data_IF_083639644235
#
_entry.id   IF_083639644235
#
_cell.length_a   1.000
_cell.length_b   1.000
_cell.length_c   1.000
_cell.angle_alpha   90.00
_cell.angle_beta   90.00
_cell.angle_gamma   90.00
#
_symmetry.space_group_name_H-M   'P 1'
#
loop_
_entity.id
_entity.type
_entity.pdbx_description
1 polymer ?
#
# COMPACT_ATOMS: atom_id res chain seq x y z
N UNK A 1 10.48 65.70 -46.30
CA UNK A 1 9.27 64.70 -46.67
C UNK A 1 9.96 63.59 -46.01
N UNK A 2 9.22 62.91 -44.43
CA UNK A 2 9.91 61.26 -44.27
C UNK A 2 8.91 60.77 -44.28
N UNK A 3 8.80 59.58 -45.08
CA UNK A 3 7.91 58.52 -45.51
C UNK A 3 7.38 58.01 -44.07
N UNK A 4 6.97 57.59 -42.94
CA UNK A 4 6.74 56.62 -41.84
C UNK A 4 5.92 55.43 -42.71
N UNK A 5 7.21 53.89 -42.22
CA UNK A 5 5.90 53.08 -42.81
C UNK A 5 5.58 52.17 -41.45
N UNK A 6 4.50 52.15 -41.21
CA UNK A 6 4.09 51.32 -40.05
C UNK A 6 4.19 49.51 -39.70
N UNK A 7 4.61 49.27 -38.95
CA UNK A 7 5.32 47.91 -38.89
C UNK A 7 4.22 46.80 -38.25
N UNK A 8 3.12 46.21 -39.08
CA UNK A 8 2.16 45.18 -38.35
C UNK A 8 2.53 44.33 -37.52
N UNK A 9 2.43 44.46 -36.27
CA UNK A 9 3.19 43.44 -35.68
C UNK A 9 2.15 42.35 -35.50
N UNK A 10 2.18 41.25 -35.75
CA UNK A 10 1.76 40.12 -35.71
C UNK A 10 1.94 39.30 -34.35
N UNK A 11 0.66 39.55 -33.52
CA UNK A 11 1.09 38.47 -32.28
C UNK A 11 0.13 37.39 -32.58
N UNK A 12 1.18 36.49 -33.08
CA UNK A 12 0.68 35.05 -32.52
C UNK A 12 0.61 34.60 -31.71
N UNK A 13 -1.11 34.66 -31.36
CA UNK A 13 -0.80 33.42 -29.97
C UNK A 13 -1.33 31.91 -30.15
N UNK A 14 0.17 31.54 -29.91
CA UNK A 14 -0.27 30.04 -29.95
C UNK A 14 -0.81 30.03 -28.38
N UNK A 15 -2.06 29.50 -28.92
CA UNK A 15 -2.95 28.37 -28.05
C UNK A 15 -2.18 27.40 -27.92
N UNK A 16 -1.22 27.00 -27.50
CA UNK A 16 -0.29 25.51 -26.76
C UNK A 16 -1.16 25.00 -25.85
N UNK A 17 -2.23 24.27 -26.48
CA UNK A 17 -2.85 23.18 -25.41
C UNK A 17 -2.40 22.75 -24.27
N UNK A 18 -2.32 23.37 -22.81
CA UNK A 18 -1.49 22.51 -22.07
C UNK A 18 -1.85 21.20 -22.02
N UNK A 19 -2.02 20.23 -22.23
CA UNK A 19 -2.27 19.49 -22.25
C UNK A 19 -1.27 18.48 -20.45
N UNK A 20 -2.17 19.13 -19.59
CA UNK A 20 -1.45 18.53 -17.83
C UNK A 20 -1.75 17.18 -18.46
N UNK A 21 -0.34 16.62 -18.22
CA UNK A 21 -0.62 14.83 -18.26
C UNK A 21 -1.57 14.40 -17.14
N UNK A 22 -2.06 13.54 -17.64
CA UNK A 22 -3.42 13.50 -17.19
C UNK A 22 -3.26 12.43 -15.76
N UNK A 23 -3.30 12.81 -14.50
CA UNK A 23 -2.60 12.75 -13.65
C UNK A 23 -3.85 11.57 -13.18
N UNK A 24 -4.10 10.74 -13.59
CA UNK A 24 -4.90 9.56 -12.96
C UNK A 24 -4.53 8.13 -14.26
N UNK A 25 -4.44 6.76 -13.26
CA UNK A 25 -4.23 5.42 -13.75
C UNK A 25 -5.27 5.20 -15.00
N UNK A 26 -4.69 4.46 -15.72
CA UNK A 26 -4.64 3.87 -17.26
C UNK A 26 -6.37 3.19 -16.86
N UNK A 27 -6.16 2.67 -15.90
CA UNK A 27 -7.64 1.70 -15.45
C UNK A 27 -8.93 2.69 -15.28
N UNK A 28 -8.58 4.34 -14.84
CA UNK A 28 -9.37 5.38 -14.85
C UNK A 28 -9.76 5.77 -16.23
N UNK A 29 -8.42 6.12 -16.99
CA UNK A 29 -9.07 6.43 -17.92
C UNK A 29 -9.63 4.97 -19.00
N UNK A 30 -9.93 3.95 -18.82
CA UNK A 30 -10.48 2.65 -19.49
C UNK A 30 -12.13 3.01 -18.74
N UNK A 31 -12.07 3.12 -17.20
CA UNK A 31 -13.72 3.78 -16.64
C UNK A 31 -14.26 4.71 -17.76
N UNK A 32 -13.73 6.02 -17.96
CA UNK A 32 -13.94 7.37 -18.76
C UNK A 32 -14.79 6.83 -20.40
N UNK A 33 -14.23 5.68 -20.28
CA UNK A 33 -15.04 5.47 -21.78
C UNK A 33 -16.07 4.29 -21.77
N UNK A 34 -15.73 3.22 -20.72
CA UNK A 34 -16.49 2.19 -20.45
C UNK A 34 -18.00 2.39 -19.61
N UNK A 35 -17.63 3.61 -18.80
CA UNK A 35 -19.07 3.35 -17.73
C UNK A 35 -18.83 5.19 -17.50
N UNK A 36 -18.59 6.38 -18.26
CA UNK A 36 -18.65 7.85 -17.67
C UNK A 36 -19.52 8.36 -16.65
N UNK A 37 -20.68 7.44 -16.32
CA UNK A 37 -21.66 7.80 -15.66
C UNK A 37 -21.67 7.26 -14.02
N UNK A 38 -20.60 6.35 -14.14
CA UNK A 38 -20.38 5.53 -12.68
C UNK A 38 -19.83 5.89 -11.68
N UNK A 39 -19.86 5.47 -10.48
CA UNK A 39 -18.74 5.87 -9.51
C UNK A 39 -18.14 4.82 -9.27
N UNK A 40 -16.77 5.46 -9.06
CA UNK A 40 -15.29 4.60 -9.03
C UNK A 40 -14.88 4.77 -7.21
N UNK A 41 -14.02 4.22 -6.81
CA UNK A 41 -13.30 4.47 -5.66
C UNK A 41 -11.90 4.76 -6.06
N UNK A 42 -11.27 6.02 -5.40
CA UNK A 42 -10.07 6.62 -5.71
C UNK A 42 -9.42 6.87 -4.67
N UNK A 43 -8.43 6.79 -4.46
CA UNK A 43 -6.92 7.99 -4.44
C UNK A 43 -6.58 8.42 -4.73
N UNK A 44 -6.88 9.90 -4.32
CA UNK A 44 -6.39 11.40 -4.62
C UNK A 44 -5.31 11.54 -3.82
N UNK A 45 -4.30 11.14 -3.82
CA UNK A 45 -3.00 11.76 -3.30
C UNK A 45 -3.01 14.00 -3.59
N UNK A 46 -2.34 14.52 -2.94
CA UNK A 46 -2.16 15.55 -2.79
C UNK A 46 -0.77 15.98 -2.91
N UNK A 47 -0.13 17.67 -3.44
CA UNK A 47 0.72 17.90 -3.38
C UNK A 47 0.77 18.59 -2.15
N UNK A 48 -0.32 19.27 -1.18
CA UNK A 48 0.21 19.36 -0.22
C UNK A 48 -0.78 18.96 0.35
N UNK A 49 -0.56 19.11 1.89
CA UNK A 49 -1.17 18.42 3.33
C UNK A 49 -2.76 18.84 3.20
N UNK A 50 -3.45 17.35 3.05
CA UNK A 50 -5.17 17.26 3.35
C UNK A 50 -5.48 18.09 4.05
N UNK A 51 -6.58 19.05 4.00
CA UNK A 51 -7.27 19.74 4.73
C UNK A 51 -8.82 19.27 4.43
N UNK A 52 -9.52 19.94 5.23
CA UNK A 52 -10.96 20.13 5.01
C UNK A 52 -11.73 20.37 3.97
N UNK A 53 -11.10 21.69 2.83
CA UNK A 53 -11.46 22.19 1.73
C UNK A 53 -11.02 20.78 0.53
N UNK A 54 -10.46 20.77 0.66
CA UNK A 54 -10.70 19.14 -0.37
C UNK A 54 -11.06 18.02 -0.11
N UNK A 55 -11.57 17.91 1.26
CA UNK A 55 -12.76 17.44 1.36
C UNK A 55 -14.49 17.58 0.83
N UNK A 56 -14.56 19.38 1.34
CA UNK A 56 -15.77 19.96 0.58
C UNK A 56 -15.37 19.85 -1.22
N UNK A 57 -14.09 19.68 -1.81
CA UNK A 57 -14.05 20.26 -3.13
C UNK A 57 -14.46 18.59 -3.66
N UNK A 58 -14.32 17.20 -3.02
CA UNK A 58 -14.56 16.02 -3.34
C UNK A 58 -16.40 16.13 -3.22
N UNK A 59 -16.52 16.31 -2.16
CA UNK A 59 -18.39 16.54 -1.90
C UNK A 59 -18.88 17.25 -2.85
N UNK A 60 -18.54 18.41 -3.53
CA UNK A 60 -18.81 19.06 -4.56
C UNK A 60 -19.23 18.65 -5.54
N UNK A 61 -17.93 17.59 -6.05
CA UNK A 61 -18.38 16.93 -7.22
C UNK A 61 -19.19 15.99 -6.98
N UNK A 62 -19.59 15.95 -6.45
CA UNK A 62 -21.08 14.62 -5.93
C UNK A 62 -19.97 13.11 -5.54
N UNK A 63 -19.22 13.45 -5.05
CA UNK A 63 -18.47 12.57 -4.22
C UNK A 63 -18.52 12.08 -2.75
N UNK A 64 -17.49 11.33 -2.39
CA UNK A 64 -17.98 11.38 -0.71
C UNK A 64 -16.41 10.61 -0.13
N UNK A 65 -16.27 11.26 1.05
CA UNK A 65 -14.68 11.16 1.55
C UNK A 65 -14.92 9.68 2.25
N UNK A 66 -14.01 8.60 2.40
CA UNK A 66 -14.18 7.41 3.24
C UNK A 66 -13.10 7.17 4.08
N UNK A 67 -11.43 7.84 4.00
CA UNK A 67 -10.67 8.19 4.58
C UNK A 67 -9.52 9.17 4.35
N UNK A 68 -8.70 9.19 5.15
CA UNK A 68 -7.61 10.07 4.46
C UNK A 68 -6.22 8.94 5.15
N UNK A 69 -5.26 9.50 4.52
CA UNK A 69 -3.98 8.46 4.44
C UNK A 69 -2.68 9.57 4.57
N UNK A 70 -2.55 10.03 5.50
CA UNK A 70 -2.10 11.46 6.15
C UNK A 70 -0.47 10.75 5.34
N UNK A 71 0.47 9.69 5.82
CA UNK A 71 1.35 9.20 4.99
C UNK A 71 1.93 9.56 3.47
N UNK A 72 1.03 9.68 3.00
CA UNK A 72 1.16 9.45 1.39
C UNK A 72 0.59 11.00 1.17
N UNK A 73 -0.59 11.70 2.07
CA UNK A 73 -1.33 13.19 1.45
C UNK A 73 -2.91 13.06 0.79
N UNK A 74 -3.36 11.73 1.07
CA UNK A 74 -3.86 11.30 0.03
C UNK A 74 -5.28 11.07 0.74
N UNK A 75 -6.43 11.18 0.22
CA UNK A 75 -7.79 11.29 0.69
C UNK A 75 -8.24 9.87 -0.26
N UNK A 76 -8.97 9.04 0.14
CA UNK A 76 -9.68 7.67 -0.26
C UNK A 76 -10.95 8.21 -0.33
N UNK A 77 -11.98 7.97 -1.43
CA UNK A 77 -13.24 8.64 -1.77
C UNK A 77 -13.68 7.89 -2.96
N UNK A 78 -15.31 7.95 -2.68
CA UNK A 78 -16.00 7.91 -3.67
C UNK A 78 -15.90 8.95 -4.89
N UNK A 79 -15.92 8.94 -6.04
CA UNK A 79 -15.82 10.01 -7.51
C UNK A 79 -16.94 9.29 -8.16
N UNK A 80 -17.59 10.26 -8.86
CA UNK A 80 -18.10 10.14 -10.14
C UNK A 80 -17.08 10.17 -11.38
N UNK A 81 -17.22 9.03 -11.90
CA UNK A 81 -16.17 8.92 -13.38
C UNK A 81 -16.32 10.24 -14.58
N UNK A 82 -17.31 11.08 -14.42
CA UNK A 82 -17.51 12.02 -15.23
C UNK A 82 -16.49 12.84 -14.70
N UNK A 83 -15.93 12.95 -13.25
CA UNK A 83 -15.30 14.27 -12.51
C UNK A 83 -13.92 13.79 -12.21
N UNK A 84 -13.81 13.30 -12.92
CA UNK A 84 -12.44 12.60 -12.96
C UNK A 84 -11.19 13.20 -13.71
N UNK A 85 -11.69 13.85 -14.57
CA UNK A 85 -10.65 14.62 -15.38
C UNK A 85 -10.47 16.05 -15.30
N UNK A 86 -11.69 16.55 -14.33
CA UNK A 86 -12.05 17.98 -13.68
C UNK A 86 -11.03 17.73 -12.34
N UNK A 87 -11.02 16.66 -11.70
CA UNK A 87 -10.25 16.59 -10.28
C UNK A 87 -8.62 16.29 -10.73
N UNK A 88 -8.57 15.70 -11.25
CA UNK A 88 -6.98 15.52 -11.88
C UNK A 88 -5.84 17.07 -12.68
N UNK A 89 -7.15 17.73 -13.15
CA UNK A 89 -6.58 18.73 -13.56
C UNK A 89 -6.80 19.85 -12.16
N UNK A 90 -6.71 19.56 -11.49
CA UNK A 90 -6.44 20.34 -10.24
C UNK A 90 -5.11 20.60 -9.92
N UNK A 91 -4.31 21.77 -9.43
CA UNK A 91 -2.59 21.86 -9.57
C UNK A 91 -2.60 20.61 -8.08
N UNK A 92 -3.66 21.11 -6.81
CA UNK A 92 -3.01 20.43 -5.64
C UNK A 92 -3.09 18.98 -5.90
N UNK A 93 -3.70 18.34 -6.86
CA UNK A 93 -3.58 16.75 -7.13
C UNK A 93 -2.09 16.65 -7.73
N UNK A 94 -1.64 15.67 -6.93
CA UNK A 94 -0.35 14.94 -7.59
C UNK A 94 -0.57 13.66 -8.64
N UNK A 95 -1.72 12.54 -8.02
CA UNK A 95 -2.00 11.71 -8.76
C UNK A 95 -3.74 10.99 -8.64
N UNK A 96 -4.41 10.88 -9.36
CA UNK A 96 -6.05 10.05 -8.93
C UNK A 96 -5.73 8.30 -9.25
N UNK A 97 -5.76 7.29 -8.12
CA UNK A 97 -5.02 5.77 -8.42
C UNK A 97 -6.54 5.44 -7.99
N UNK A 98 -6.81 4.19 -9.06
CA UNK A 98 -8.08 3.27 -8.58
C UNK A 98 -7.80 2.26 -7.20
N UNK A 99 -8.83 2.22 -6.75
CA UNK A 99 -8.76 1.80 -5.43
C UNK A 99 -9.20 0.23 -5.77
N UNK A 100 -8.61 -0.32 -6.06
CA UNK A 100 -8.84 -1.58 -6.52
C UNK A 100 -8.56 -2.88 -6.12
N UNK A 101 -9.11 -4.02 -5.89
CA UNK A 101 -9.09 -5.37 -4.74
C UNK A 101 -7.85 -5.86 -5.71
N UNK A 102 -6.99 -5.67 -4.42
CA UNK A 102 -5.90 -7.02 -3.80
C UNK A 102 -6.25 -8.31 -3.35
N UNK A 103 -5.58 -9.41 -4.08
CA UNK A 103 -5.87 -10.61 -3.52
C UNK A 103 -4.15 -11.03 -3.16
N UNK A 104 -4.33 -12.08 -1.70
CA UNK A 104 -3.62 -12.39 -1.35
C UNK A 104 -2.84 -13.26 -2.26
N UNK A 105 -1.54 -13.60 -2.57
CA UNK A 105 -0.68 -14.41 -3.39
C UNK A 105 0.10 -15.45 -2.03
N UNK A 106 -0.54 -16.90 -1.78
CA UNK A 106 0.24 -18.05 -1.51
C UNK A 106 0.83 -18.79 -2.22
N UNK A 107 2.05 -19.02 -1.51
CA UNK A 107 2.72 -20.29 -1.57
C UNK A 107 3.51 -20.90 -0.54
N UNK A 108 3.76 -22.12 -1.00
CA UNK A 108 3.71 -23.33 0.04
C UNK A 108 6.15 -22.76 0.11
N UNK A 109 6.29 -22.10 1.83
CA UNK A 109 7.58 -22.48 1.90
C UNK A 109 8.57 -23.46 1.79
N UNK A 110 9.54 -23.42 0.85
CA UNK A 110 10.34 -24.09 1.08
C UNK A 110 11.75 -23.67 1.23
N UNK A 111 12.52 -24.16 2.03
CA UNK A 111 13.07 -23.60 3.18
C UNK A 111 14.69 -23.85 1.98
N UNK A 112 14.70 -22.01 2.01
CA UNK A 112 16.13 -21.48 1.20
C UNK A 112 16.34 -20.45 1.08
N UNK A 113 15.83 -19.49 2.58
CA UNK A 113 15.90 -18.04 2.84
C UNK A 113 17.43 -18.43 3.16
N UNK A 114 18.33 -19.31 3.22
CA UNK A 114 19.63 -18.86 4.00
C UNK A 114 19.62 -18.57 5.12
N UNK A 115 18.36 -18.42 6.00
CA UNK A 115 18.27 -18.17 7.18
C UNK A 115 19.15 -18.56 8.37
N UNK A 116 19.18 -19.87 7.89
CA UNK A 116 19.88 -20.53 8.81
C UNK A 116 21.65 -20.87 8.21
N UNK A 117 21.89 -20.34 7.17
CA UNK A 117 23.57 -19.97 6.82
C UNK A 117 23.85 -18.79 7.48
N UNK A 118 22.91 -18.04 7.41
CA UNK A 118 23.31 -16.68 8.71
C UNK A 118 23.40 -16.39 9.53
N UNK A 119 22.61 -17.55 10.47
CA UNK A 119 22.70 -17.95 11.36
C UNK A 119 23.61 -18.54 12.11
N UNK A 120 23.92 -19.25 11.16
CA UNK A 120 25.81 -20.50 11.45
C UNK A 120 26.39 -19.54 11.40
N UNK A 121 26.81 -18.56 10.36
CA UNK A 121 28.30 -17.97 9.84
C UNK A 121 28.23 -16.71 11.35
N UNK A 122 27.22 -15.77 11.14
CA UNK A 122 27.11 -14.86 12.22
C UNK A 122 26.53 -14.84 13.48
N UNK A 123 25.62 -16.00 13.87
CA UNK A 123 25.23 -15.89 15.26
C UNK A 123 24.05 -14.43 15.24
N UNK A 124 23.13 -14.54 14.26
CA UNK A 124 22.19 -13.55 13.75
C UNK A 124 20.99 -14.04 13.77
N UNK A 125 20.06 -13.27 14.91
CA UNK A 125 18.64 -14.13 15.31
C UNK A 125 17.59 -13.48 14.81
N UNK A 126 17.61 -11.88 14.45
CA UNK A 126 17.12 -10.85 14.60
C UNK A 126 16.24 -10.88 16.00
N UNK A 127 16.70 -11.25 16.92
CA UNK A 127 16.47 -10.95 18.19
C UNK A 127 17.17 -8.89 18.90
N UNK A 128 15.48 -8.20 18.90
CA UNK A 128 15.69 -6.92 19.47
C UNK A 128 14.55 -6.33 17.96
N UNK A 129 14.68 -6.64 16.93
CA UNK A 129 14.29 -6.05 15.60
C UNK A 129 12.71 -6.61 15.37
N UNK A 130 11.66 -5.69 15.07
CA UNK A 130 10.75 -5.61 14.76
C UNK A 130 9.96 -5.80 13.21
N UNK A 131 9.10 -6.78 13.41
CA UNK A 131 8.75 -6.82 11.68
C UNK A 131 7.27 -6.61 12.24
N UNK A 132 6.56 -5.83 10.78
CA UNK A 132 5.30 -5.67 11.06
C UNK A 132 5.22 -6.57 9.74
N UNK A 133 3.78 -7.27 9.57
CA UNK A 133 3.46 -8.16 8.77
C UNK A 133 1.66 -7.16 8.48
N UNK A 134 1.60 -7.04 7.21
CA UNK A 134 0.32 -6.74 6.54
C UNK A 134 -0.36 -7.46 5.75
N UNK A 135 -1.22 -7.98 6.29
CA UNK A 135 -2.32 -9.85 5.32
C UNK A 135 -3.20 -9.69 6.08
N UNK A 136 -3.80 -10.30 5.98
CA UNK A 136 -4.99 -11.04 6.35
C UNK A 136 -5.23 -10.67 8.37
N UNK A 137 -4.43 -10.82 8.39
CA UNK A 137 -4.40 -10.97 10.13
C UNK A 137 -3.19 -11.62 10.50
N UNK A 138 -2.84 -12.06 11.71
CA UNK A 138 -2.42 -13.37 12.64
C UNK A 138 -2.90 -13.48 13.70
N UNK A 139 -3.25 -15.25 13.41
CA UNK A 139 -3.64 -15.74 14.62
C UNK A 139 -3.14 -15.27 16.20
N UNK A 140 -3.02 -16.25 17.53
CA UNK A 140 -2.23 -16.44 18.50
C UNK A 140 -2.20 -17.93 18.38
N UNK A 141 -0.74 -17.70 18.03
CA UNK A 141 0.25 -19.25 18.02
C UNK A 141 1.38 -19.19 18.99
N UNK A 142 1.23 -20.73 19.47
CA UNK A 142 2.73 -20.97 20.27
C UNK A 142 3.59 -20.65 19.75
N UNK A 143 3.98 -20.47 18.22
CA UNK A 143 5.14 -19.69 17.86
C UNK A 143 5.78 -18.85 17.56
N UNK A 144 4.59 -18.23 17.72
CA UNK A 144 4.50 -16.18 17.46
C UNK A 144 4.18 -15.58 18.28
N UNK A 145 4.89 -14.24 18.85
CA UNK A 145 4.90 -13.54 19.43
C UNK A 145 4.37 -12.26 18.78
N UNK A 146 3.01 -11.71 19.32
CA UNK A 146 2.78 -10.75 18.55
C UNK A 146 2.93 -9.26 19.62
N UNK A 147 3.47 -8.61 19.11
CA UNK A 147 3.91 -7.35 20.05
C UNK A 147 2.99 -6.38 19.98
N UNK A 148 2.43 -6.22 18.69
CA UNK A 148 0.88 -5.37 18.56
C UNK A 148 0.08 -5.71 17.18
N UNK A 149 -1.22 -5.74 17.48
CA UNK A 149 -1.86 -6.05 15.95
C UNK A 149 -2.79 -5.03 15.80
N UNK A 150 -3.14 -5.01 14.71
CA UNK A 150 -4.05 -3.68 14.04
C UNK A 150 -5.10 -4.04 13.20
N UNK A 151 -6.60 -4.07 13.28
CA UNK A 151 -6.86 -4.55 11.79
C UNK A 151 -7.53 -2.93 11.37
N UNK A 152 -7.32 -2.74 10.22
CA UNK A 152 -7.65 -1.87 9.41
C UNK A 152 -9.30 -1.86 8.59
N UNK A 153 -9.80 -3.16 8.77
CA UNK A 153 -10.85 -4.03 8.06
C UNK A 153 -12.16 -3.69 8.99
N UNK A 154 -12.17 -4.27 10.24
CA UNK A 154 -12.66 -4.26 11.80
C UNK A 154 -12.19 -3.57 12.56
N UNK A 155 -11.87 -2.33 13.24
CA UNK A 155 -11.23 -1.48 14.16
C UNK A 155 -12.12 -1.81 15.18
N UNK A 156 -13.23 -2.86 15.51
CA UNK A 156 -13.75 -3.01 16.81
C UNK A 156 -13.38 -4.47 17.21
N UNK A 157 -12.39 -5.47 16.63
CA UNK A 157 -11.90 -6.46 16.90
C UNK A 157 -10.58 -6.36 17.88
N UNK A 158 -10.60 -6.58 19.14
CA UNK A 158 -9.28 -6.38 19.85
C UNK A 158 -8.34 -7.93 19.28
N UNK A 159 -7.14 -7.63 19.33
CA UNK A 159 -6.09 -8.67 19.06
C UNK A 159 -6.14 -9.93 17.76
N UNK A 160 -4.89 -11.02 17.71
CA UNK A 160 -5.17 -11.10 16.82
C UNK A 160 -6.16 -12.83 16.40
N UNK A 161 -6.77 -12.06 14.81
CA UNK A 161 -7.66 -12.51 14.25
C UNK A 161 -7.17 -13.06 12.71
N UNK A 162 -7.26 -13.83 12.03
CA UNK A 162 -7.01 -13.84 10.86
C UNK A 162 -7.82 -15.18 10.22
N UNK A 163 -8.70 -14.29 9.17
CA UNK A 163 -9.56 -15.10 8.94
C UNK A 163 -9.44 -16.00 7.65
N UNK A 164 -8.31 -15.91 7.19
CA UNK A 164 -7.55 -16.36 5.92
C UNK A 164 -6.16 -17.14 6.31
N UNK A 165 -5.43 -17.20 7.11
CA UNK A 165 -4.50 -17.97 7.82
C UNK A 165 -3.29 -17.81 7.20
N UNK A 166 -3.60 -16.51 5.76
CA UNK A 166 -2.24 -16.49 5.25
C UNK A 166 -1.05 -15.68 6.12
N UNK A 167 -1.61 -14.58 6.86
CA UNK A 167 -0.69 -13.78 7.50
C UNK A 167 0.25 -14.54 8.83
N UNK A 168 -0.72 -15.71 9.44
CA UNK A 168 -0.23 -16.55 10.61
C UNK A 168 0.55 -17.02 9.68
N UNK A 169 0.35 -17.79 8.49
CA UNK A 169 1.35 -18.18 8.10
C UNK A 169 2.63 -17.83 7.56
N UNK A 170 2.49 -16.58 6.81
CA UNK A 170 3.85 -15.57 6.76
C UNK A 170 4.58 -15.49 7.97
N UNK A 171 3.72 -14.81 9.26
CA UNK A 171 4.23 -14.39 10.28
C UNK A 171 5.45 -16.14 10.66
N UNK A 172 4.44 -17.02 10.43
CA UNK A 172 5.53 -18.46 11.03
C UNK A 172 6.41 -18.44 10.25
N UNK A 173 7.07 -17.81 9.46
CA UNK A 173 7.88 -18.41 8.06
C UNK A 173 9.07 -16.47 8.44
N UNK A 174 8.50 -15.43 9.15
CA UNK A 174 9.29 -14.37 9.83
C UNK A 174 9.72 -14.59 10.89
N UNK A 175 9.06 -15.13 11.97
CA UNK A 175 9.57 -15.21 13.22
C UNK A 175 9.37 -16.53 13.60
N UNK A 176 8.69 -17.48 13.49
CA UNK A 176 8.12 -18.88 13.70
C UNK A 176 9.64 -19.83 14.55
N UNK A 177 8.93 -19.21 16.23
CA UNK A 177 9.92 -20.35 17.17
C UNK A 177 9.91 -21.23 17.09
N UNK A 178 9.05 -22.07 16.16
CA UNK A 178 8.75 -23.35 15.97
C UNK A 178 8.49 -24.78 17.03
N UNK A 179 7.73 -24.27 18.35
CA UNK A 179 7.72 -24.81 19.67
C UNK A 179 6.60 -25.72 19.73
N UNK A 180 5.94 -25.48 18.36
CA UNK A 180 4.33 -26.41 18.02
C UNK A 180 5.14 -27.65 17.46
N UNK A 181 6.32 -27.61 16.21
CA UNK A 181 7.18 -28.40 16.22
C UNK A 181 8.13 -29.45 16.35
N UNK A 182 8.57 -28.99 17.61
CA UNK A 182 9.74 -29.37 18.11
C UNK A 182 11.25 -28.66 17.65
N UNK A 183 10.94 -27.89 16.88
CA UNK A 183 12.22 -27.18 16.13
C UNK A 183 12.28 -27.55 14.80
N UNK A 184 11.30 -28.12 14.06
CA UNK A 184 11.40 -29.08 12.27
C UNK A 184 10.90 -27.72 11.77
N UNK A 185 10.16 -26.35 12.29
CA UNK A 185 9.46 -25.42 11.28
C UNK A 185 10.29 -24.56 11.96
N UNK A 186 11.39 -23.99 12.92
CA UNK A 186 11.98 -23.13 13.43
C UNK A 186 12.36 -22.21 11.99
N UNK A 187 12.54 -21.02 12.05
CA UNK A 187 13.08 -20.01 10.55
C UNK A 187 14.79 -20.33 11.47
N UNK A 188 16.04 -20.30 11.91
CA UNK A 188 16.56 -21.01 12.24
C UNK A 188 17.20 -22.18 12.62
N UNK A 189 17.48 -23.51 12.38
CA UNK A 189 17.72 -24.48 13.13
C UNK A 189 18.93 -24.47 13.66
N UNK A 190 18.93 -24.58 15.54
CA UNK A 190 20.03 -25.11 16.10
C UNK A 190 19.91 -26.36 15.78
N UNK A 191 21.32 -26.99 14.36
CA UNK A 191 21.96 -28.40 15.11
C UNK A 191 22.02 -28.62 16.39
N UNK A 192 21.81 -29.34 16.95
CA UNK A 192 21.72 -29.78 18.05
C UNK A 192 22.57 -31.14 17.69
N UNK A 193 23.82 -30.97 17.38
CA UNK A 193 25.11 -32.24 17.29
C UNK A 193 24.41 -32.73 19.29
N UNK A 194 24.24 -33.84 19.07
CA UNK A 194 24.12 -34.42 20.40
C UNK A 194 25.31 -35.07 20.36
N UNK A 195 25.94 -34.38 21.89
CA UNK A 195 27.02 -34.90 22.59
C UNK A 195 26.89 -35.44 23.53
N UNK A 196 26.46 -37.26 23.62
CA UNK A 196 26.18 -38.00 24.58
C UNK A 196 27.40 -37.54 25.48
N UNK A 197 26.99 -36.79 26.83
CA UNK A 197 27.47 -37.06 27.89
C UNK A 197 27.36 -38.07 28.56
N UNK A 198 27.47 -39.24 28.44
CA UNK A 198 27.61 -40.35 29.38
C UNK A 198 28.76 -39.72 30.80
N UNK A 199 27.79 -39.65 31.79
CA UNK A 199 28.59 -40.24 33.31
C UNK A 199 28.53 -41.58 33.46
N UNK A 200 28.73 -42.24 34.55
CA UNK A 200 29.88 -41.26 35.54
C UNK A 200 31.43 -41.67 35.32
#
# INVERSE_FOLDING_TARGET
MKRTVPILAIVVMFAGGLHAANHYDDKLAELLKTRPNGIVRVIIQRTVPVNAAHAAEISNAGGRVVGELDMIQAQVAFLPVSQLERMAANPTVKNISIDDYVQGQAGQPYVVSGAAKAYDAYGVTGKGIGVAVVDSGIAPHPDLKILKAVDFVDTTRAGGYDPFGHGTHVAGIVAGSGAASNGTYKVYQQHHRGHPMGDP
#
